data_IF_431089748416
#
_entry.id   IF_431089748416
#
_cell.length_a   1.000
_cell.length_b   1.000
_cell.length_c   1.000
_cell.angle_alpha   90.00
_cell.angle_beta   90.00
_cell.angle_gamma   90.00
#
_symmetry.space_group_name_H-M   'P 1'
#
loop_
_entity.id
_entity.type
_entity.pdbx_description
1 polymer ?
#
# COMPACT_ATOMS: atom_id res chain seq x y z
N UNK A 1 2.31 5.12 9.15
CA UNK A 1 2.20 4.13 8.31
C UNK A 1 3.37 4.49 7.58
N UNK A 2 3.58 2.99 6.34
CA UNK A 2 5.06 3.03 5.43
C UNK A 2 4.35 2.62 4.39
N UNK A 3 5.53 2.39 3.30
CA UNK A 3 5.11 1.96 2.20
C UNK A 3 4.39 0.36 2.62
N UNK A 4 3.81 0.04 1.91
CA UNK A 4 2.77 -1.70 1.89
C UNK A 4 3.34 -2.41 0.71
N UNK A 5 4.21 -3.22 0.55
CA UNK A 5 3.77 -4.45 -0.42
C UNK A 5 2.99 -5.38 -0.33
N UNK A 6 1.81 -6.13 -0.71
CA UNK A 6 1.25 -7.31 -1.00
C UNK A 6 1.55 -7.65 -1.95
N UNK A 7 1.71 -9.21 -1.52
CA UNK A 7 1.87 -10.09 -2.26
C UNK A 7 0.56 -11.03 -1.83
N UNK A 8 -0.17 -11.54 -3.10
CA UNK A 8 -1.52 -12.35 -3.30
C UNK A 8 -1.16 -13.54 -3.50
N UNK A 9 -1.51 -14.54 -2.55
CA UNK A 9 -1.35 -16.19 -2.57
C UNK A 9 -2.64 -17.28 -2.41
N UNK A 10 -2.40 -17.79 -3.16
CA UNK A 10 -3.35 -18.91 -2.60
C UNK A 10 -5.11 -18.26 -3.36
N UNK A 11 -5.75 -17.82 -4.28
CA UNK A 11 -6.62 -17.28 -4.48
C UNK A 11 -7.14 -18.15 -5.67
N UNK A 12 -8.73 -18.66 -5.82
CA UNK A 12 -9.37 -19.23 -6.95
C UNK A 12 -10.19 -18.16 -7.83
N UNK A 13 -10.18 -17.00 -6.73
CA UNK A 13 -10.73 -16.02 -7.39
C UNK A 13 -10.42 -14.54 -7.48
N UNK A 14 -10.11 -13.86 -8.11
CA UNK A 14 -9.99 -12.39 -7.90
C UNK A 14 -10.67 -11.67 -6.49
N UNK A 15 -9.88 -10.99 -5.50
CA UNK A 15 -10.35 -10.30 -4.85
C UNK A 15 -10.56 -8.95 -4.76
N UNK A 16 -11.35 -7.99 -4.27
CA UNK A 16 -11.60 -6.54 -4.73
C UNK A 16 -10.97 -5.83 -3.60
N UNK A 17 -10.03 -5.24 -4.01
CA UNK A 17 -9.19 -4.02 -2.98
C UNK A 17 -9.41 -3.03 -3.32
N UNK A 18 -10.27 -2.85 -2.34
CA UNK A 18 -10.93 -0.90 -2.33
C UNK A 18 -9.21 -0.24 -1.47
N UNK A 19 -8.99 0.25 -3.03
CA UNK A 19 -7.33 1.63 -2.24
C UNK A 19 -8.28 2.38 -1.79
N UNK A 20 -8.08 3.44 -0.80
CA UNK A 20 -8.71 4.33 -0.36
C UNK A 20 -7.02 5.94 -0.33
N UNK A 21 -7.03 6.67 -0.87
CA UNK A 21 -6.14 7.41 -0.69
C UNK A 21 -6.92 8.59 -0.09
N UNK A 22 -6.90 8.59 1.46
CA UNK A 22 -6.74 10.23 2.07
C UNK A 22 -7.05 10.29 3.61
N UNK A 23 -6.19 11.11 4.43
CA UNK A 23 -5.88 11.79 5.87
C UNK A 23 -7.56 12.48 6.21
N UNK A 24 -8.10 12.39 5.14
CA UNK A 24 -9.78 13.08 4.96
C UNK A 24 -10.99 12.90 4.14
N UNK A 25 -11.71 11.96 4.26
CA UNK A 25 -12.89 11.43 3.38
C UNK A 25 -12.54 12.26 2.18
N UNK A 26 -11.99 10.72 1.49
CA UNK A 26 -11.50 10.56 -0.10
C UNK A 26 -12.69 8.96 -0.78
N UNK A 27 -12.60 9.46 -2.01
CA UNK A 27 -13.29 8.38 -3.13
C UNK A 27 -12.07 7.61 -2.78
N UNK A 28 -12.46 6.06 -2.66
CA UNK A 28 -11.47 4.68 -3.01
C UNK A 28 -11.61 4.56 -4.41
N UNK A 29 -10.77 3.45 -4.76
CA UNK A 29 -10.55 2.47 -6.24
C UNK A 29 -10.99 1.46 -5.73
N UNK A 30 -11.42 0.37 -6.41
CA UNK A 30 -12.13 -0.98 -6.20
C UNK A 30 -11.15 -1.80 -7.47
N UNK A 31 -10.30 -2.32 -7.20
CA UNK A 31 -8.89 -3.13 -7.86
C UNK A 31 -8.85 -4.08 -7.32
N UNK A 32 -9.18 -5.58 -8.93
CA UNK A 32 -9.30 -6.29 -8.94
C UNK A 32 -7.85 -7.18 -8.79
N UNK A 33 -7.47 -8.01 -8.43
CA UNK A 33 -6.50 -8.83 -7.52
C UNK A 33 -6.75 -9.99 -7.86
N UNK A 34 -5.54 -10.73 -8.16
CA UNK A 34 -5.84 -12.43 -8.27
C UNK A 34 -3.87 -12.46 -7.59
N UNK A 35 -4.02 -13.80 -7.62
CA UNK A 35 -2.73 -14.97 -7.28
C UNK A 35 -1.65 -14.72 -8.10
N UNK A 36 -0.31 -14.14 -7.40
CA UNK A 36 0.99 -13.55 -8.33
C UNK A 36 0.58 -11.81 -8.18
N UNK A 37 -0.23 -11.31 -8.34
CA UNK A 37 -0.32 -10.05 -8.33
C UNK A 37 0.29 -9.30 -7.17
N UNK A 38 0.79 -7.92 -7.67
CA UNK A 38 1.41 -7.23 -6.59
C UNK A 38 1.14 -5.66 -6.37
N UNK A 39 0.76 -5.27 -5.18
CA UNK A 39 0.14 -3.98 -4.91
C UNK A 39 1.10 -3.49 -3.92
N UNK A 40 1.53 -2.44 -4.55
CA UNK A 40 2.43 -1.07 -4.00
C UNK A 40 1.75 -0.16 -3.40
N UNK A 41 1.66 0.20 -1.85
CA UNK A 41 1.07 1.35 -1.71
C UNK A 41 1.79 2.38 -1.01
N UNK A 42 1.84 3.69 -1.38
CA UNK A 42 2.56 4.52 -0.93
C UNK A 42 2.18 5.11 1.07
N UNK A 43 3.32 5.61 1.71
CA UNK A 43 2.76 5.94 3.01
C UNK A 43 1.23 7.24 3.18
N UNK A 44 0.30 6.70 4.13
CA UNK A 44 -0.94 7.64 3.67
C UNK A 44 -2.07 6.80 3.18
N UNK A 45 -1.90 5.61 2.27
CA UNK A 45 -2.73 4.89 1.66
C UNK A 45 -3.51 3.44 2.91
N UNK A 46 -4.75 3.76 3.00
CA UNK A 46 -5.65 2.99 3.27
C UNK A 46 -5.83 2.22 2.37
N UNK A 47 -6.22 0.97 2.81
CA UNK A 47 -6.75 -0.40 1.83
C UNK A 47 -8.01 -1.19 2.47
N UNK A 48 -8.64 -1.88 1.98
CA UNK A 48 -9.40 -3.31 2.67
C UNK A 48 -9.76 -3.90 1.54
N UNK A 49 -9.57 -4.88 1.58
CA UNK A 49 -10.47 -6.38 1.33
C UNK A 49 -11.84 -6.27 1.10
N UNK A 50 -12.67 -5.86 -0.09
CA UNK A 50 -14.41 -5.91 0.28
C UNK A 50 -14.90 -7.51 0.02
N UNK A 51 -14.07 -7.72 -0.51
CA UNK A 51 -14.39 -9.66 -1.36
C UNK A 51 -13.57 -10.03 -1.56
N UNK A 52 -13.62 -11.53 -0.84
CA UNK A 52 -12.47 -12.48 -1.20
C UNK A 52 -12.69 -13.94 -1.05
N UNK A 53 -11.95 -14.96 -1.92
CA UNK A 53 -12.35 -16.20 -1.58
C UNK A 53 -11.62 -16.60 0.19
N UNK A 54 -12.64 -18.46 0.40
CA UNK A 54 -11.71 -18.68 1.67
C UNK A 54 -10.95 -19.04 1.76
N UNK A 55 -9.63 -19.10 0.73
CA UNK A 55 -8.29 -19.70 0.73
C UNK A 55 -7.78 -18.26 0.46
N UNK A 56 -8.10 -16.99 0.27
CA UNK A 56 -7.48 -15.93 0.22
C UNK A 56 -6.53 -15.71 1.42
N UNK A 57 -5.22 -15.22 0.81
CA UNK A 57 -3.85 -15.08 1.65
C UNK A 57 -3.00 -13.72 0.90
N UNK A 58 -2.65 -13.33 1.89
CA UNK A 58 -1.74 -12.11 1.22
C UNK A 58 -0.19 -11.85 2.23
N UNK A 59 0.57 -11.43 1.61
CA UNK A 59 1.89 -10.97 2.58
C UNK A 59 2.03 -9.37 2.54
N UNK A 60 2.05 -9.04 3.67
CA UNK A 60 2.55 -7.38 3.54
C UNK A 60 3.78 -7.40 4.07
N UNK A 61 4.60 -6.76 3.18
CA UNK A 61 6.39 -6.09 3.65
C UNK A 61 6.05 -4.93 3.60
N UNK A 62 7.49 -4.53 4.27
CA UNK A 62 7.84 -2.44 4.48
C UNK A 62 9.23 -3.05 4.16
N UNK A 63 9.57 -1.52 3.06
CA UNK A 63 10.97 -1.38 2.61
C UNK A 63 11.71 -1.45 3.94
N UNK A 64 13.19 -1.88 4.17
CA UNK A 64 14.11 -1.94 4.80
C UNK A 64 14.39 -0.19 4.77
N UNK A 65 14.57 0.40 6.51
CA UNK A 65 15.24 1.29 6.68
C UNK A 65 13.85 2.53 7.35
N UNK A 66 12.72 1.79 6.72
CA UNK A 66 11.51 2.77 6.96
C UNK A 66 11.25 3.07 8.61
N UNK A 67 10.97 4.03 9.16
CA UNK A 67 10.47 4.46 10.39
C UNK A 67 9.73 3.07 11.37
N UNK A 68 10.04 2.76 12.21
CA UNK A 68 9.05 1.95 13.04
C UNK A 68 7.71 1.63 12.09
N UNK A 69 7.15 0.89 11.48
CA UNK A 69 5.81 0.57 10.73
C UNK A 69 4.90 0.75 11.80
N UNK A 70 3.68 1.51 11.15
CA UNK A 70 2.46 1.35 11.74
C UNK A 70 1.20 1.33 10.93
N UNK A 71 0.77 0.60 11.45
CA UNK A 71 -0.56 0.32 10.56
C UNK A 71 -1.94 0.90 11.81
N UNK A 72 -2.21 1.45 11.31
CA UNK A 72 -3.53 2.12 11.98
C UNK A 72 -4.99 1.49 11.73
N UNK A 73 -5.93 0.81 12.30
CA UNK A 73 -7.51 0.34 11.83
C UNK A 73 -8.44 1.21 12.04
N UNK A 74 -8.15 2.85 11.96
CA UNK A 74 -9.11 3.63 11.66
C UNK A 74 -9.38 4.03 12.98
N UNK A 75 -8.93 3.61 14.02
CA UNK A 75 -9.32 4.23 15.26
C UNK A 75 -8.89 5.59 15.64
N UNK A 76 -8.16 6.26 15.38
CA UNK A 76 -7.42 7.34 15.21
C UNK A 76 -7.57 7.93 14.31
N UNK A 77 -7.90 9.41 14.23
CA UNK A 77 -7.61 10.43 13.01
C UNK A 77 -6.58 10.12 12.70
N UNK A 78 -6.70 9.73 11.00
CA UNK A 78 -4.83 9.93 10.17
C UNK A 78 -4.27 11.73 10.20
N UNK A 79 -5.36 12.57 10.80
CA UNK A 79 -4.50 13.66 10.76
C UNK A 79 -3.49 13.70 12.30
N UNK A 80 -3.07 12.76 13.16
CA UNK A 80 -2.49 12.36 14.33
C UNK A 80 -0.90 12.19 13.07
N UNK A 81 -1.38 11.19 12.08
CA UNK A 81 0.16 10.72 11.77
C UNK A 81 0.96 11.48 10.16
N UNK A 82 0.49 12.74 9.82
CA UNK A 82 1.10 13.67 8.45
C UNK A 82 1.92 13.60 8.57
N UNK A 83 3.03 13.91 9.81
CA UNK A 83 4.49 14.28 9.93
C UNK A 83 5.18 12.70 9.66
N UNK A 84 4.50 11.78 10.17
CA UNK A 84 5.31 10.44 10.34
C UNK A 84 4.73 9.90 8.72
N UNK A 85 3.89 10.34 7.90
CA UNK A 85 3.95 9.70 6.56
C UNK A 85 4.79 10.34 5.76
N UNK A 86 5.10 12.06 6.22
CA UNK A 86 6.16 12.91 5.24
C UNK A 86 7.38 12.49 5.35
N UNK A 87 7.86 11.52 6.94
CA UNK A 87 8.53 10.88 6.99
C UNK A 87 9.83 9.69 6.37
N UNK A 88 8.26 9.47 5.49
CA UNK A 88 8.55 7.56 4.67
C UNK A 88 9.42 8.57 3.45
N UNK A 89 10.71 7.78 3.46
CA UNK A 89 11.73 8.23 2.38
C UNK A 89 11.35 6.73 1.02
N UNK A 90 11.48 7.65 -0.04
CA UNK A 90 10.93 6.30 -0.80
C UNK A 90 12.57 5.60 -0.80
N UNK A 91 11.51 4.42 -1.28
CA UNK A 91 12.46 3.38 -0.98
C UNK A 91 13.52 3.35 -1.97
N UNK A 92 14.83 2.71 -2.33
CA UNK A 92 15.89 2.78 -2.86
C UNK A 92 15.74 1.70 -4.36
N UNK A 93 15.01 0.47 -4.15
CA UNK A 93 14.73 -0.47 -4.42
C UNK A 93 13.49 -0.60 -4.99
N UNK A 94 13.19 -1.17 -6.37
CA UNK A 94 11.53 -1.13 -6.62
C UNK A 94 11.42 -3.24 -5.63
N UNK A 95 10.59 -3.23 -5.02
CA UNK A 95 10.25 -4.42 -4.43
C UNK A 95 9.84 -5.62 -5.24
N UNK A 96 8.99 -5.75 -6.65
CA UNK A 96 9.58 -6.56 -7.91
C UNK A 96 10.42 -6.18 -8.83
N UNK A 97 10.90 -5.28 -9.04
CA UNK A 97 12.09 -5.41 -10.54
C UNK A 97 13.25 -5.13 -9.85
N UNK A 98 13.61 -4.26 -8.83
CA UNK A 98 15.08 -4.51 -7.80
C UNK A 98 15.64 -2.85 -8.16
N UNK A 99 16.42 -3.05 -7.96
CA UNK A 99 17.79 -1.57 -8.54
C UNK A 99 17.08 -0.45 -10.22
N UNK A 100 16.65 -1.33 -11.11
CA UNK A 100 16.13 -1.08 -12.12
C UNK A 100 14.94 -0.67 -12.53
N UNK A 101 13.93 -1.28 -11.20
CA UNK A 101 12.54 -0.96 -11.31
C UNK A 101 11.90 0.36 -11.67
N UNK A 102 10.45 0.55 -11.71
CA UNK A 102 10.15 1.58 -11.97
C UNK A 102 9.96 2.43 -10.57
N UNK A 103 9.78 1.69 -9.47
CA UNK A 103 9.11 2.34 -8.41
C UNK A 103 9.50 3.80 -7.55
N UNK A 104 10.90 3.70 -7.96
CA UNK A 104 11.45 4.94 -7.20
C UNK A 104 11.12 6.22 -8.19
N UNK A 105 11.22 5.93 -9.47
CA UNK A 105 10.69 7.15 -10.20
C UNK A 105 9.52 7.57 -10.25
N UNK A 106 8.76 6.81 -10.41
CA UNK A 106 7.03 7.26 -10.56
C UNK A 106 6.77 7.79 -8.98
N UNK A 107 7.31 7.60 -7.86
CA UNK A 107 7.10 8.09 -6.61
C UNK A 107 7.65 9.60 -6.13
N UNK A 108 9.14 9.66 -6.60
CA UNK A 108 9.95 11.30 -6.95
C UNK A 108 8.86 12.45 -7.50
N UNK A 109 8.36 11.62 -8.76
CA UNK A 109 6.82 12.88 -9.07
C UNK A 109 5.76 12.94 -8.38
N UNK A 110 5.93 11.85 -7.75
CA UNK A 110 4.58 12.03 -6.70
C UNK A 110 4.69 11.60 -5.78
N UNK A 111 4.78 12.44 -4.08
CA UNK A 111 5.50 12.20 -3.22
C UNK A 111 4.41 11.55 -2.33
N UNK A 112 3.27 12.16 -2.41
CA UNK A 112 1.74 11.73 -1.85
C UNK A 112 0.99 11.02 -2.91
N UNK A 113 -0.05 10.23 -2.78
CA UNK A 113 -1.17 9.19 -3.14
C UNK A 113 -1.91 10.62 -3.57
N UNK A 114 -1.68 10.63 -5.34
CA UNK A 114 -2.76 11.32 -5.54
C UNK A 114 -3.64 10.80 -5.68
N UNK A 115 -4.78 10.50 -5.34
CA UNK A 115 -5.73 9.67 -5.88
C UNK A 115 -7.39 10.74 -4.88
#
# INVERSE_FOLDING_TARGET
MSATVSLFKDASTTSILIMTCKIQKGKGIQVPVKAGDVVILPAGTAHSSLESSLDYRYIGVYPKGCPKWRNEMGKKSSSLFLDTMDEVDIPEDDPVYGSGGPLPMLWRHTPRAKL
#
